data_IF_879037511641
#
_entry.id   IF_879037511641
#
_cell.length_a   1.000
_cell.length_b   1.000
_cell.length_c   1.000
_cell.angle_alpha   90.00
_cell.angle_beta   90.00
_cell.angle_gamma   90.00
#
_symmetry.space_group_name_H-M   'P 1'
#
loop_
_entity.id
_entity.type
_entity.pdbx_description
1 polymer ?
#
# COMPACT_ATOMS: atom_id res chain seq x y z
N UNK A 1 0.79 -6.39 6.56
CA UNK A 1 -0.58 -6.77 7.84
C UNK A 1 -0.60 -8.54 7.88
N UNK A 2 -1.47 -8.32 8.18
CA UNK A 2 -2.77 -9.70 8.12
C UNK A 2 -3.51 -10.06 7.23
N UNK A 3 -3.62 -8.98 6.25
CA UNK A 3 -4.56 -9.56 5.18
C UNK A 3 -4.01 -10.63 4.25
N UNK A 4 -4.83 -10.52 3.43
CA UNK A 4 -4.83 -12.14 1.94
C UNK A 4 -3.10 -11.80 1.39
N UNK A 5 -2.19 -12.70 0.97
CA UNK A 5 -0.81 -12.34 0.71
C UNK A 5 -1.03 -12.48 -0.75
N UNK A 6 -1.58 -13.00 -1.54
CA UNK A 6 -1.90 -13.61 -2.60
C UNK A 6 -3.35 -13.89 -3.40
N UNK A 7 -3.19 -13.33 -4.47
CA UNK A 7 -4.37 -13.14 -4.99
C UNK A 7 -5.86 -14.34 -5.26
N UNK A 8 -5.23 -15.63 -4.96
CA UNK A 8 -5.72 -17.18 -5.19
C UNK A 8 -6.10 -17.57 -3.69
N UNK A 9 -5.68 -16.59 -2.59
CA UNK A 9 -6.10 -16.97 -1.08
C UNK A 9 -6.90 -16.27 -0.41
N UNK A 10 -7.93 -16.83 -0.38
CA UNK A 10 -8.97 -16.42 0.66
C UNK A 10 -8.44 -15.96 2.13
N UNK A 11 -7.72 -16.90 2.55
CA UNK A 11 -7.68 -16.52 4.38
C UNK A 11 -6.42 -15.87 4.68
N UNK A 12 -6.46 -14.93 5.69
CA UNK A 12 -5.65 -14.30 6.13
C UNK A 12 -4.63 -14.70 6.34
N UNK A 13 -3.58 -13.94 6.49
CA UNK A 13 -1.89 -14.50 6.59
C UNK A 13 -2.05 -14.62 8.30
N UNK A 14 -1.32 -15.82 8.76
CA UNK A 14 -1.21 -16.57 9.89
C UNK A 14 -0.04 -15.68 10.83
N UNK A 15 0.68 -14.85 10.05
CA UNK A 15 1.63 -14.19 11.28
C UNK A 15 1.89 -12.93 9.94
N UNK A 16 2.26 -12.11 10.60
CA UNK A 16 2.11 -10.10 9.83
C UNK A 16 3.40 -10.19 8.92
N UNK A 17 2.69 -9.57 7.68
CA UNK A 17 3.38 -9.61 7.22
C UNK A 17 4.12 -8.25 6.70
N UNK A 18 5.16 -7.98 6.16
CA UNK A 18 5.45 -6.52 5.67
C UNK A 18 6.51 -6.58 4.11
N UNK A 19 6.29 -5.39 3.85
CA UNK A 19 7.05 -5.39 2.23
C UNK A 19 7.57 -3.96 1.96
N UNK A 20 8.59 -4.02 1.33
CA UNK A 20 8.91 -2.74 0.63
C UNK A 20 8.07 -2.22 -0.62
N UNK A 21 7.81 -1.43 -0.53
CA UNK A 21 6.72 -0.11 -1.84
C UNK A 21 7.48 0.55 -1.72
N UNK A 22 7.71 1.50 -3.51
CA UNK A 22 8.17 2.19 -3.95
C UNK A 22 7.14 2.89 -3.29
N UNK A 23 7.52 4.39 -3.44
CA UNK A 23 6.28 5.80 -3.63
C UNK A 23 6.17 5.92 -5.24
N UNK A 24 4.82 6.27 -5.53
CA UNK A 24 4.77 6.71 -7.07
C UNK A 24 4.20 7.74 -7.26
N UNK A 25 4.63 8.92 -7.86
CA UNK A 25 4.08 10.05 -8.35
C UNK A 25 2.77 10.20 -8.82
N UNK A 26 1.68 10.81 -8.38
CA UNK A 26 0.37 11.06 -8.51
C UNK A 26 0.07 11.04 -10.12
N UNK A 27 1.25 11.43 -11.09
CA UNK A 27 0.84 11.47 -12.19
C UNK A 27 1.27 10.00 -12.90
N UNK A 28 2.47 9.38 -12.74
CA UNK A 28 2.26 8.16 -12.76
C UNK A 28 1.31 6.74 -12.46
N UNK A 29 0.56 7.33 -10.86
CA UNK A 29 -0.37 6.52 -10.57
C UNK A 29 -1.62 6.62 -11.23
N UNK A 30 -2.00 7.81 -11.31
CA UNK A 30 -3.48 8.26 -12.50
C UNK A 30 -3.25 7.95 -13.80
N UNK A 31 -2.61 7.42 -14.56
CA UNK A 31 -2.43 6.54 -15.74
C UNK A 31 -2.39 5.13 -15.76
N UNK A 32 -2.36 4.46 -14.15
CA UNK A 32 -2.64 3.53 -13.70
C UNK A 32 -3.87 2.94 -13.06
N UNK A 33 -4.90 3.57 -12.45
CA UNK A 33 -5.64 3.92 -12.09
C UNK A 33 -6.74 4.12 -12.82
N UNK A 34 -6.57 4.59 -15.08
CA UNK A 34 -7.29 4.80 -15.19
C UNK A 34 -8.99 5.48 -15.14
N UNK A 35 -10.15 4.53 -14.61
CA UNK A 35 -10.83 5.33 -14.10
C UNK A 35 -11.29 5.47 -12.39
N UNK A 36 -10.10 4.80 -12.09
CA UNK A 36 -10.30 5.08 -10.20
C UNK A 36 -9.98 6.12 -10.00
N UNK A 37 -11.26 7.02 -9.20
CA UNK A 37 -10.29 8.22 -8.40
C UNK A 37 -9.49 8.28 -7.89
N UNK A 38 -8.44 9.46 -8.23
CA UNK A 38 -7.25 9.89 -7.23
C UNK A 38 -7.63 11.27 -6.33
N UNK A 39 -7.41 11.19 -4.95
CA UNK A 39 -7.27 12.45 -4.48
C UNK A 39 -6.07 12.77 -4.32
N UNK A 40 -5.46 13.95 -5.22
CA UNK A 40 -4.18 14.37 -5.14
C UNK A 40 -3.96 14.84 -3.43
N UNK A 41 -4.50 15.47 -2.97
CA UNK A 41 -4.09 16.25 -1.48
C UNK A 41 -4.29 15.27 -0.13
N UNK A 42 -5.13 14.17 -0.70
CA UNK A 42 -5.56 13.41 1.07
C UNK A 42 -4.85 11.82 0.37
N UNK A 43 -4.36 11.37 -0.69
CA UNK A 43 -4.00 10.23 -0.81
C UNK A 43 -2.58 10.17 -1.56
N UNK A 44 -2.22 9.09 -1.46
CA UNK A 44 -1.05 8.45 -2.38
C UNK A 44 -0.54 7.44 -2.81
N UNK A 45 0.18 7.24 -3.86
CA UNK A 45 0.24 5.61 -3.94
C UNK A 45 2.02 5.34 -4.16
N UNK A 46 1.41 3.67 -3.81
CA UNK A 46 2.67 2.60 -3.47
C UNK A 46 2.54 1.83 -5.13
N UNK A 47 3.00 1.25 -4.98
CA UNK A 47 3.58 0.37 -6.17
C UNK A 47 4.66 0.07 -7.18
N UNK A 48 4.74 -0.84 -7.89
CA UNK A 48 5.76 -1.41 -8.98
C UNK A 48 6.49 -2.27 -8.41
N UNK A 49 6.67 -3.12 -7.11
CA UNK A 49 7.70 -3.95 -6.89
C UNK A 49 6.97 -5.42 -7.19
N UNK A 50 5.63 -5.62 -7.50
CA UNK A 50 5.19 -6.92 -7.29
C UNK A 50 4.50 -7.26 -6.25
N UNK A 51 4.91 -6.81 -5.15
CA UNK A 51 3.61 -6.24 -4.17
C UNK A 51 3.06 -5.29 -3.33
N UNK A 52 1.99 -5.58 -3.20
CA UNK A 52 1.10 -4.20 -2.39
C UNK A 52 0.27 -4.67 -1.23
N UNK A 53 -0.30 -4.19 -0.39
CA UNK A 53 -1.62 -3.84 0.47
C UNK A 53 -2.36 -5.11 -0.48
N UNK A 54 -3.35 -5.87 0.34
CA UNK A 54 -4.44 -6.34 -0.36
C UNK A 54 -5.72 -6.32 0.89
N UNK A 55 -6.84 -7.39 0.28
CA UNK A 55 -7.77 -7.46 1.15
C UNK A 55 -7.77 -8.06 2.60
N UNK A 56 -7.71 -7.08 3.69
CA UNK A 56 -7.79 -7.24 4.97
C UNK A 56 -6.77 -6.48 5.26
N UNK A 57 -5.67 -5.78 4.76
CA UNK A 57 -4.89 -5.02 5.52
C UNK A 57 -4.95 -3.56 5.43
N UNK A 58 -6.64 -3.38 4.90
CA UNK A 58 -7.00 -1.69 5.43
C UNK A 58 -6.85 -1.28 6.82
N UNK A 59 -6.73 0.19 6.52
CA UNK A 59 -5.75 0.85 7.85
C UNK A 59 -4.92 0.64 8.53
N UNK A 60 -3.90 -0.52 7.79
CA UNK A 60 -2.81 -0.86 8.18
C UNK A 60 -1.31 0.45 7.46
N UNK A 61 -0.47 0.39 8.32
CA UNK A 61 0.55 2.16 8.02
C UNK A 61 1.15 1.52 6.91
N UNK A 62 1.33 3.22 6.23
CA UNK A 62 2.94 3.15 5.55
C UNK A 62 3.54 3.79 6.47
N UNK A 63 5.10 3.21 6.47
CA UNK A 63 6.09 3.72 7.15
C UNK A 63 7.33 4.07 6.44
N UNK A 64 7.70 5.17 6.65
CA UNK A 64 8.89 5.53 5.68
C UNK A 64 10.17 5.26 6.81
N UNK A 65 11.46 5.05 6.57
CA UNK A 65 12.65 5.24 7.79
C UNK A 65 12.75 6.30 7.08
N UNK A 66 13.11 7.58 7.90
CA UNK A 66 13.60 9.07 7.92
C UNK A 66 14.59 9.02 8.86
N UNK A 67 15.85 9.30 8.95
CA UNK A 67 16.97 9.86 9.86
C UNK A 67 16.78 8.86 11.13
N UNK A 68 16.93 7.49 10.66
CA UNK A 68 16.72 6.17 11.80
C UNK A 68 15.86 6.16 12.49
N UNK A 69 14.59 6.28 12.18
CA UNK A 69 13.70 6.55 12.41
C UNK A 69 12.07 5.99 11.76
N UNK A 70 11.76 4.91 12.06
CA UNK A 70 10.14 4.85 11.34
C UNK A 70 8.42 5.55 11.58
N UNK A 71 8.33 6.30 10.28
CA UNK A 71 7.82 7.62 10.65
C UNK A 71 6.16 7.11 9.64
N UNK A 72 4.89 6.88 10.10
CA UNK A 72 3.96 7.35 9.71
C UNK A 72 3.46 7.82 8.63
N UNK A 73 3.65 7.59 7.24
CA UNK A 73 3.16 8.26 6.28
C UNK A 73 1.85 8.56 5.71
N UNK A 74 1.15 7.36 5.51
CA UNK A 74 -0.06 6.83 5.24
C UNK A 74 -0.74 5.64 5.56
N UNK A 75 -1.75 5.49 5.40
CA UNK A 75 -2.41 4.35 5.85
C UNK A 75 -3.65 3.24 4.61
N UNK A 76 -3.17 2.20 4.33
CA UNK A 76 -3.71 1.16 3.70
C UNK A 76 -4.95 1.55 3.13
N UNK A 77 -5.73 2.00 2.14
CA UNK A 77 -7.38 2.16 1.60
C UNK A 77 -7.38 0.94 0.56
N UNK A 78 -9.02 1.34 0.70
CA UNK A 78 -8.94 0.90 -0.57
C UNK A 78 -9.35 1.38 -1.46
#
# INVERSE_FOLDING_TARGET
>A
GWGRYHSTITNPAKSLRQSLVPLVDHVTCKRGLKEFYLDEETMMCVGGAGSSACNGDSGGPLVCEEGGKWVLRGVASW
#
